data_IF_104118691437
#
_entry.id   IF_104118691437
#
_cell.length_a   1.000
_cell.length_b   1.000
_cell.length_c   1.000
_cell.angle_alpha   90.00
_cell.angle_beta   90.00
_cell.angle_gamma   90.00
#
_symmetry.space_group_name_H-M   'P 1'
#
loop_
_entity.id
_entity.type
_entity.pdbx_description
1 polymer ?
#
# COMPACT_ATOMS: atom_id res chain seq x y z
N UNK A 1 -11.66 -31.90 2.20
CA UNK A 1 -12.07 -31.04 0.75
C UNK A 1 -10.17 -30.66 0.50
N UNK A 2 -9.66 -31.04 -0.65
CA UNK A 2 -8.13 -30.12 -0.95
C UNK A 2 -8.62 -28.97 -0.87
N UNK A 3 -7.58 -27.80 -0.32
CA UNK A 3 -7.72 -26.53 -0.32
C UNK A 3 -6.87 -26.18 -1.75
N UNK A 4 -7.79 -25.84 -2.60
CA UNK A 4 -6.95 -25.84 -3.72
C UNK A 4 -6.05 -24.62 -4.05
N UNK A 5 -5.02 -24.64 -3.86
CA UNK A 5 -3.88 -23.27 -3.80
C UNK A 5 -3.73 -22.63 -5.36
N UNK A 6 -4.06 -21.48 -5.08
CA UNK A 6 -4.41 -20.92 -6.41
C UNK A 6 -3.06 -19.70 -6.37
N UNK A 7 -2.81 -19.70 -7.80
CA UNK A 7 -1.62 -19.15 -8.30
C UNK A 7 -1.67 -17.47 -7.83
N UNK A 8 -0.87 -16.80 -8.27
CA UNK A 8 -0.64 -15.40 -7.80
C UNK A 8 -1.75 -14.58 -8.80
N UNK A 9 -1.84 -15.28 -10.11
CA UNK A 9 -2.28 -14.60 -11.37
C UNK A 9 -3.69 -14.88 -11.06
N UNK A 10 -4.23 -15.82 -10.32
CA UNK A 10 -5.20 -16.58 -10.33
C UNK A 10 -6.31 -15.63 -8.87
N UNK A 11 -5.36 -15.44 -8.28
CA UNK A 11 -5.73 -14.72 -7.22
C UNK A 11 -5.88 -12.96 -7.37
N UNK A 12 -5.24 -12.72 -8.34
CA UNK A 12 -5.27 -11.01 -8.55
C UNK A 12 -6.67 -10.98 -9.79
N UNK A 13 -6.85 -12.16 -10.21
CA UNK A 13 -8.16 -11.79 -11.29
C UNK A 13 -9.20 -11.61 -10.26
N UNK A 14 -9.49 -13.18 -9.32
CA UNK A 14 -10.53 -12.68 -8.27
C UNK A 14 -10.50 -11.80 -7.71
N UNK A 15 -9.77 -10.91 -7.38
CA UNK A 15 -9.46 -9.52 -6.61
C UNK A 15 -10.22 -8.60 -8.00
N UNK A 16 -9.90 -8.56 -8.60
CA UNK A 16 -10.67 -7.85 -9.85
C UNK A 16 -11.51 -7.77 -10.06
N UNK A 17 -12.60 -8.73 -10.36
CA UNK A 17 -13.77 -9.43 -10.45
C UNK A 17 -14.23 -8.91 -8.99
N UNK A 18 -14.06 -8.97 -7.99
CA UNK A 18 -14.31 -8.92 -7.10
C UNK A 18 -14.65 -7.08 -6.70
N UNK A 19 -13.46 -6.44 -6.90
CA UNK A 19 -13.36 -5.12 -7.02
C UNK A 19 -14.59 -4.17 -7.68
N UNK A 20 -14.73 -4.86 -8.92
CA UNK A 20 -15.69 -4.36 -10.06
C UNK A 20 -17.08 -4.78 -9.68
N UNK A 21 -17.57 -5.59 -9.13
CA UNK A 21 -18.57 -5.81 -8.38
C UNK A 21 -18.93 -4.79 -7.26
N UNK A 22 -17.77 -4.60 -6.59
CA UNK A 22 -17.92 -3.41 -5.79
C UNK A 22 -18.03 -1.89 -6.32
N UNK A 23 -18.20 -1.95 -7.47
CA UNK A 23 -18.50 -0.63 -8.31
C UNK A 23 -16.98 0.39 -8.11
N UNK A 24 -15.82 -0.24 -7.78
CA UNK A 24 -14.40 0.47 -8.08
C UNK A 24 -14.52 0.23 -9.68
N UNK A 25 -13.82 1.80 -10.46
CA UNK A 25 -13.31 1.47 -11.35
C UNK A 25 -12.17 1.07 -11.83
N UNK A 26 -10.98 1.34 -11.12
CA UNK A 26 -9.82 0.51 -11.16
C UNK A 26 -9.17 0.27 -10.17
N UNK A 27 -8.18 -1.15 -10.72
CA UNK A 27 -7.35 -1.89 -9.52
C UNK A 27 -6.35 -2.13 -9.50
N UNK A 28 -5.12 -2.01 -8.63
CA UNK A 28 -3.96 -2.32 -9.26
C UNK A 28 -2.92 -2.77 -7.68
N UNK A 29 -2.29 -3.38 -7.65
CA UNK A 29 -1.49 -4.55 -7.02
C UNK A 29 0.24 -3.65 -6.81
N UNK A 30 0.46 -3.28 -5.63
CA UNK A 30 1.85 -3.18 -5.59
C UNK A 30 2.64 -4.08 -4.35
N UNK A 31 3.84 -4.15 -4.49
CA UNK A 31 4.58 -5.05 -3.85
C UNK A 31 4.56 -4.12 -2.64
N UNK A 32 4.33 -4.75 -1.62
CA UNK A 32 4.52 -4.01 -0.02
C UNK A 32 5.91 -4.56 0.84
N UNK A 33 7.20 -3.82 -0.07
CA UNK A 33 8.28 -3.60 0.88
C UNK A 33 8.37 -2.17 0.74
N UNK A 34 9.63 -1.71 1.95
CA UNK A 34 9.82 -0.67 2.02
C UNK A 34 10.43 0.02 0.62
N UNK A 35 9.73 1.84 0.17
CA UNK A 35 9.38 2.65 -0.65
C UNK A 35 10.87 3.19 -1.40
N UNK A 36 10.92 2.69 -2.22
CA UNK A 36 12.40 3.43 -2.97
C UNK A 36 12.41 5.06 -2.75
N UNK A 37 11.15 5.63 -2.24
CA UNK A 37 11.11 7.20 -2.06
C UNK A 37 10.97 7.41 -0.36
N UNK A 38 11.32 6.15 0.48
CA UNK A 38 11.68 6.95 1.60
C UNK A 38 12.20 8.26 2.45
N UNK A 39 13.87 8.46 1.69
CA UNK A 39 14.88 9.14 2.12
C UNK A 39 13.82 10.37 1.47
N UNK A 40 13.54 10.78 0.31
CA UNK A 40 13.16 11.80 -0.22
C UNK A 40 11.74 12.35 0.41
N UNK A 41 10.94 11.41 1.01
CA UNK A 41 10.23 11.74 2.00
C UNK A 41 10.56 12.44 3.15
N UNK A 42 11.43 11.81 3.77
CA UNK A 42 12.58 12.35 4.95
C UNK A 42 12.75 13.90 5.29
N UNK A 43 13.12 13.61 3.77
CA UNK A 43 14.02 15.14 3.70
C UNK A 43 13.04 16.14 3.22
N UNK A 44 11.54 15.91 2.49
CA UNK A 44 11.03 16.12 2.19
C UNK A 44 9.85 17.17 3.56
N UNK A 45 9.75 15.95 4.60
CA UNK A 45 9.10 16.28 6.19
C UNK A 45 10.25 17.31 6.75
N UNK A 46 12.01 17.04 6.44
CA UNK A 46 13.07 18.11 7.41
C UNK A 46 12.63 19.53 6.90
N UNK A 47 12.49 19.99 5.66
CA UNK A 47 12.23 21.26 4.89
C UNK A 47 11.24 21.61 5.22
N UNK A 48 10.07 21.00 5.92
CA UNK A 48 8.98 21.72 6.24
C UNK A 48 7.59 22.14 5.41
N UNK A 49 8.04 21.50 4.56
CA UNK A 49 7.35 21.00 2.85
C UNK A 49 5.62 20.55 2.95
N UNK A 50 5.45 20.12 4.00
CA UNK A 50 4.51 19.45 4.50
C UNK A 50 3.66 20.32 5.23
N UNK A 51 3.94 21.41 5.19
CA UNK A 51 2.75 23.03 5.32
C UNK A 51 2.19 22.65 6.76
N UNK A 52 0.93 22.59 7.05
CA UNK A 52 0.51 22.57 8.39
C UNK A 52 0.20 20.83 8.48
N UNK A 53 0.20 20.28 7.35
CA UNK A 53 0.11 18.71 7.77
C UNK A 53 0.93 17.90 8.73
N UNK A 54 0.86 18.70 9.99
CA UNK A 54 1.69 18.00 11.15
C UNK A 54 1.60 16.58 11.36
N UNK A 55 0.49 16.00 10.99
CA UNK A 55 0.07 14.31 11.13
C UNK A 55 1.17 13.67 9.97
N UNK A 56 1.45 14.01 9.17
CA UNK A 56 2.66 13.92 8.49
C UNK A 56 4.21 13.56 8.94
N UNK A 57 4.55 14.39 9.32
CA UNK A 57 5.77 14.62 10.17
C UNK A 57 6.23 13.38 11.40
N UNK A 58 4.62 13.36 12.29
CA UNK A 58 4.90 12.32 13.51
C UNK A 58 5.47 11.07 12.87
N UNK A 59 6.50 10.43 13.33
CA UNK A 59 8.05 9.50 13.77
C UNK A 59 6.97 8.00 13.31
N UNK A 60 6.29 8.01 13.62
CA UNK A 60 4.73 6.51 13.39
C UNK A 60 4.54 6.68 12.03
N UNK A 61 3.78 8.01 11.34
CA UNK A 61 3.75 7.93 9.96
C UNK A 61 5.07 8.49 9.30
N UNK A 62 5.83 8.58 9.29
CA UNK A 62 6.97 8.66 8.41
C UNK A 62 7.69 6.86 8.52
N UNK A 63 7.55 5.93 9.77
CA UNK A 63 8.28 5.14 9.42
C UNK A 63 7.29 4.18 8.45
N UNK A 64 6.29 3.81 8.96
CA UNK A 64 4.98 3.70 8.01
C UNK A 64 4.73 3.79 6.35
N UNK A 65 5.54 4.75 6.57
CA UNK A 65 5.19 5.74 4.31
C UNK A 65 6.55 5.11 4.12
N UNK A 66 7.30 4.80 4.77
CA UNK A 66 8.84 3.91 4.55
C UNK A 66 8.76 2.82 4.15
N UNK A 67 8.08 1.97 5.07
CA UNK A 67 7.76 0.89 5.47
C UNK A 67 6.19 -0.07 5.86
N UNK A 68 5.61 0.11 4.10
CA UNK A 68 4.04 -0.61 4.63
C UNK A 68 3.87 -1.85 5.68
N UNK A 69 5.23 -2.67 5.20
CA UNK A 69 5.23 -3.98 6.45
C UNK A 69 5.26 -3.62 7.90
N UNK A 70 5.45 -2.49 8.31
CA UNK A 70 5.25 -2.03 9.87
C UNK A 70 3.92 -1.97 10.01
N UNK A 71 2.41 -1.37 9.14
CA UNK A 71 1.52 -1.71 9.34
C UNK A 71 0.59 -3.01 9.44
N UNK A 72 1.21 -4.35 8.43
CA UNK A 72 0.99 -5.39 8.77
C UNK A 72 1.74 -6.39 8.22
N UNK A 73 2.24 -7.31 9.13
CA UNK A 73 3.44 -7.61 9.20
C UNK A 73 2.97 -9.42 8.43
N UNK A 74 4.10 -9.45 7.54
CA UNK A 74 4.37 -10.46 6.39
C UNK A 74 3.70 -10.64 5.35
N UNK A 75 2.70 -8.20 5.30
CA UNK A 75 2.36 -8.25 3.83
C UNK A 75 3.26 -8.47 2.82
N UNK A 76 2.48 -8.69 1.94
CA UNK A 76 3.90 -9.32 0.46
C UNK A 76 3.44 -7.77 -0.70
N UNK A 77 1.98 -7.62 -0.82
CA UNK A 77 0.99 -6.74 -1.79
C UNK A 77 0.37 -6.22 -1.03
N UNK A 78 0.16 -4.83 -1.55
CA UNK A 78 -1.32 -3.92 -1.43
C UNK A 78 -1.99 -3.60 -2.94
N UNK A 79 -3.07 -3.94 -2.30
CA UNK A 79 -4.87 -3.77 -2.98
C UNK A 79 -4.86 -2.71 -3.13
N UNK A 80 -4.92 -1.97 -4.14
CA UNK A 80 -4.93 0.01 -4.75
C UNK A 80 -6.79 0.02 -5.44
N UNK A 81 -7.72 0.89 -4.92
CA UNK A 81 -8.43 0.57 -5.60
C UNK A 81 -9.12 2.12 -6.13
N UNK A 82 -9.27 2.69 -7.10
CA UNK A 82 -10.10 3.95 -7.71
C UNK A 82 -11.44 4.07 -8.00
N UNK A 83 -11.87 4.89 -7.35
CA UNK A 83 -13.64 5.64 -8.26
C UNK A 83 -13.65 6.27 -9.31
#
# INVERSE_FOLDING_TARGET
>A
MPTQVLSPHQISERIRQKAREMGFGAVGFAPAHASAYGDAYERWIGEGMHGEMAYLAREDAVAKRRDPAVLVPGARSAVVVAM
#
